data_IF_291406321224
#
_entry.id   IF_291406321224
#
_cell.length_a   1.000
_cell.length_b   1.000
_cell.length_c   1.000
_cell.angle_alpha   90.00
_cell.angle_beta   90.00
_cell.angle_gamma   90.00
#
_symmetry.space_group_name_H-M   'P 1'
#
loop_
_entity.id
_entity.type
_entity.pdbx_description
1 polymer ?
#
# COMPACT_ATOMS: atom_id res chain seq x y z
N UNK A 1 -3.47 3.42 -28.48
CA UNK A 1 -1.86 2.79 -28.50
C UNK A 1 -1.85 4.28 -29.03
N UNK A 2 -0.71 5.17 -28.37
CA UNK A 2 -0.44 6.35 -28.96
C UNK A 2 1.45 5.96 -29.08
N UNK A 3 1.70 6.30 -30.22
CA UNK A 3 3.08 6.97 -30.64
C UNK A 3 4.20 8.09 -30.01
N UNK A 4 4.93 6.94 -29.24
CA UNK A 4 5.68 8.18 -28.98
C UNK A 4 6.95 8.79 -29.32
N UNK A 5 7.61 10.05 -29.76
CA UNK A 5 8.65 10.52 -30.33
C UNK A 5 9.75 10.66 -29.48
N UNK A 6 11.00 10.42 -29.37
CA UNK A 6 11.95 9.88 -29.15
C UNK A 6 12.70 11.41 -28.83
N UNK A 7 12.61 12.56 -27.73
CA UNK A 7 13.37 14.01 -28.43
C UNK A 7 14.91 13.86 -27.89
N UNK A 8 15.22 15.19 -28.04
CA UNK A 8 16.69 15.31 -27.49
C UNK A 8 16.97 14.60 -26.11
N UNK A 9 18.20 14.40 -26.09
CA UNK A 9 18.78 13.43 -24.82
C UNK A 9 17.63 12.29 -24.73
N UNK A 10 17.68 11.86 -25.28
CA UNK A 10 16.30 10.28 -25.22
C UNK A 10 15.28 10.63 -24.70
N UNK A 11 14.70 11.53 -24.53
CA UNK A 11 13.23 11.92 -23.50
C UNK A 11 12.00 11.76 -24.51
N UNK A 12 11.22 10.93 -23.42
CA UNK A 12 10.06 10.81 -24.10
C UNK A 12 8.89 11.70 -23.36
N UNK A 13 7.75 12.46 -23.94
CA UNK A 13 6.53 12.84 -23.01
C UNK A 13 5.83 11.76 -22.78
N UNK A 14 5.34 11.68 -21.48
CA UNK A 14 3.67 10.68 -21.80
C UNK A 14 2.69 11.64 -21.76
N UNK A 15 2.02 11.31 -22.83
CA UNK A 15 0.67 11.79 -23.25
C UNK A 15 0.10 11.63 -22.02
N UNK A 16 -1.25 13.22 -22.14
CA UNK A 16 -1.94 13.22 -20.68
C UNK A 16 -3.09 11.78 -20.45
N UNK A 17 -2.95 11.56 -21.30
CA UNK A 17 -4.29 10.25 -21.16
C UNK A 17 -3.33 9.61 -20.23
N UNK A 18 -2.23 8.88 -20.50
CA UNK A 18 -1.43 8.00 -19.56
C UNK A 18 -1.08 8.60 -18.62
N UNK A 19 -0.64 10.05 -18.08
CA UNK A 19 -0.90 10.45 -17.02
C UNK A 19 -1.73 10.45 -15.73
N UNK A 20 -3.00 11.15 -16.40
CA UNK A 20 -3.90 11.24 -16.03
C UNK A 20 -4.73 9.79 -15.65
N UNK A 21 -4.46 8.66 -16.13
CA UNK A 21 -4.85 7.60 -15.65
C UNK A 21 -4.23 6.53 -14.90
N UNK A 22 -3.06 7.35 -15.17
CA UNK A 22 -1.95 6.42 -13.58
C UNK A 22 -1.46 7.56 -12.47
N UNK A 23 -2.60 8.39 -12.40
CA UNK A 23 -2.07 9.22 -11.27
C UNK A 23 -1.11 9.87 -11.13
N UNK A 24 -0.12 10.61 -12.33
CA UNK A 24 1.32 10.91 -12.69
C UNK A 24 1.28 12.18 -12.70
N UNK A 25 2.15 12.90 -11.12
CA UNK A 25 2.61 13.66 -11.16
C UNK A 25 4.12 14.22 -11.05
N UNK A 26 3.99 15.33 -11.48
CA UNK A 26 5.78 15.79 -11.97
C UNK A 26 6.48 15.42 -10.45
N UNK A 27 7.77 15.11 -10.48
CA UNK A 27 8.64 14.06 -9.24
C UNK A 27 8.41 12.60 -9.22
N UNK A 28 7.67 12.06 -9.66
CA UNK A 28 7.00 11.09 -9.44
C UNK A 28 8.37 10.01 -9.96
N UNK A 29 8.67 8.73 -9.40
CA UNK A 29 9.80 7.92 -10.45
C UNK A 29 9.23 6.85 -11.18
N UNK A 30 9.74 6.56 -11.87
CA UNK A 30 9.45 5.60 -13.24
C UNK A 30 10.61 4.62 -13.02
N UNK A 31 10.20 3.09 -13.15
CA UNK A 31 11.22 2.18 -13.30
C UNK A 31 11.10 1.79 -14.44
N UNK A 32 12.52 1.71 -15.29
CA UNK A 32 12.30 1.25 -16.57
C UNK A 32 13.23 -0.18 -16.70
N UNK A 33 12.51 -1.13 -17.09
CA UNK A 33 13.37 -2.23 -17.39
C UNK A 33 12.92 -2.93 -19.13
N UNK A 34 13.71 -3.47 -19.20
CA UNK A 34 13.96 -4.52 -20.96
C UNK A 34 13.18 -5.66 -20.12
N UNK A 35 11.96 -6.19 -20.92
CA UNK A 35 11.59 -7.56 -21.07
C UNK A 35 11.32 -7.91 -22.27
N UNK A 36 12.44 -9.00 -22.60
CA UNK A 36 12.29 -9.52 -23.98
C UNK A 36 12.65 -8.05 -25.23
N UNK A 37 11.64 -7.79 -25.98
CA UNK A 37 11.83 -6.56 -26.77
C UNK A 37 10.94 -5.46 -26.44
N UNK A 38 10.57 -5.28 -25.06
CA UNK A 38 9.62 -4.38 -24.83
C UNK A 38 10.09 -3.34 -23.37
N UNK A 39 10.05 -2.32 -23.56
CA UNK A 39 10.11 -1.51 -22.47
C UNK A 39 8.92 -1.04 -21.48
N UNK A 40 9.46 -1.36 -20.57
CA UNK A 40 8.30 -1.94 -19.14
C UNK A 40 8.42 -0.65 -18.50
N UNK A 41 7.46 0.42 -18.34
CA UNK A 41 7.50 1.72 -17.64
C UNK A 41 6.62 1.38 -16.33
N UNK A 42 7.26 1.48 -15.19
CA UNK A 42 6.13 0.83 -13.67
C UNK A 42 6.54 2.03 -13.13
N UNK A 43 5.58 2.87 -12.39
CA UNK A 43 5.58 3.67 -11.72
C UNK A 43 5.41 3.58 -9.77
N UNK A 44 6.60 4.21 -10.02
CA UNK A 44 7.44 4.10 -8.27
C UNK A 44 7.17 5.37 -7.34
N UNK A 45 6.44 5.26 -5.88
CA UNK A 45 6.67 6.17 -4.95
C UNK A 45 7.53 5.83 -3.95
N UNK A 46 8.38 6.63 -4.13
CA UNK A 46 9.52 6.74 -2.70
C UNK A 46 8.76 7.29 -1.71
N UNK A 47 9.27 6.16 -0.42
CA UNK A 47 8.71 6.07 0.62
C UNK A 47 10.35 6.44 1.80
N UNK A 48 10.11 7.16 2.43
CA UNK A 48 10.86 8.21 3.69
C UNK A 48 11.16 6.40 4.64
N UNK A 49 12.53 6.59 4.01
CA UNK A 49 13.21 5.28 5.55
C UNK A 49 12.64 5.21 6.55
N UNK A 50 11.91 6.51 7.41
CA UNK A 50 11.34 6.28 8.39
C UNK A 50 10.15 5.59 8.40
N UNK A 51 9.45 5.64 7.12
CA UNK A 51 8.04 5.12 7.12
C UNK A 51 7.94 3.52 6.18
N UNK A 52 9.45 3.16 6.33
CA UNK A 52 9.41 2.28 5.25
C UNK A 52 8.83 0.67 6.24
N UNK A 53 8.94 0.76 7.07
CA UNK A 53 8.62 -0.60 7.81
C UNK A 53 7.38 -0.72 7.75
N UNK A 54 6.02 0.17 7.54
CA UNK A 54 4.92 -0.15 6.80
C UNK A 54 4.32 -0.84 6.14
N UNK A 55 5.98 -0.83 5.10
CA UNK A 55 5.82 -1.80 3.91
C UNK A 55 6.30 -3.09 4.16
N UNK A 56 6.82 -3.63 5.18
CA UNK A 56 7.31 -4.52 5.55
C UNK A 56 6.36 -5.84 5.53
N UNK A 57 6.39 -6.87 4.89
CA UNK A 57 6.03 -8.46 4.76
C UNK A 57 5.25 -8.09 6.12
N UNK A 58 5.47 -8.17 7.06
CA UNK A 58 4.90 -8.65 8.24
C UNK A 58 4.07 -7.78 8.55
N UNK A 59 4.02 -6.37 8.62
CA UNK A 59 3.12 -5.32 8.99
C UNK A 59 2.30 -5.09 7.60
N UNK A 60 2.21 -5.59 6.61
CA UNK A 60 1.69 -5.83 5.05
C UNK A 60 0.40 -6.87 5.27
N UNK A 61 1.21 -7.98 6.22
CA UNK A 61 0.05 -9.71 6.20
C UNK A 61 -0.63 -8.92 7.74
N UNK A 62 -0.70 -8.39 8.81
CA UNK A 62 -1.34 -8.12 9.62
C UNK A 62 -2.55 -6.98 9.23
N UNK A 63 -1.92 -5.82 8.44
CA UNK A 63 -3.26 -4.88 7.80
C UNK A 63 -3.78 -5.54 6.96
N UNK A 64 -3.99 -7.03 6.36
CA UNK A 64 -4.36 -7.07 5.24
C UNK A 64 -5.53 -8.20 6.80
N UNK A 65 -4.68 -9.24 7.17
CA UNK A 65 -5.90 -9.59 8.41
C UNK A 65 -6.64 -8.95 9.31
N UNK A 66 -6.43 -7.49 9.41
CA UNK A 66 -7.28 -6.53 10.27
C UNK A 66 -8.17 -6.13 9.20
N UNK A 67 -7.85 -5.69 7.88
CA UNK A 67 -9.23 -5.50 7.13
C UNK A 67 -10.07 -6.83 6.72
N UNK A 68 -9.73 -7.77 6.73
CA UNK A 68 -10.57 -8.75 6.89
C UNK A 68 -11.51 -8.97 7.94
N UNK A 69 -11.03 -9.08 9.08
CA UNK A 69 -11.41 -8.65 10.65
C UNK A 69 -12.60 -7.99 10.30
N UNK A 70 -12.66 -6.58 10.03
CA UNK A 70 -13.09 -5.49 10.01
C UNK A 70 -14.33 -5.49 8.77
N UNK A 71 -13.94 -6.38 7.69
CA UNK A 71 -14.78 -6.65 6.43
C UNK A 71 -16.17 -7.88 6.85
N UNK A 72 -15.72 -8.61 7.77
CA UNK A 72 -15.94 -10.03 7.99
C UNK A 72 -17.04 -9.50 9.43
N UNK A 73 -17.14 -8.12 9.78
CA UNK A 73 -17.53 -7.59 10.98
C UNK A 73 -17.26 -8.40 12.40
N UNK A 74 -15.77 -8.97 12.86
CA UNK A 74 -14.84 -9.17 13.76
C UNK A 74 -14.18 -8.07 14.59
N UNK A 75 -14.89 -7.30 14.49
CA UNK A 75 -14.78 -5.88 14.91
C UNK A 75 -15.49 -5.48 16.55
N UNK A 76 -15.33 -4.70 17.16
CA UNK A 76 -15.89 -4.55 18.68
C UNK A 76 -16.07 -3.20 18.50
N UNK A 77 -17.09 -2.05 18.40
CA UNK A 77 -16.93 -0.86 18.35
C UNK A 77 -17.56 -0.33 19.94
N UNK A 78 -16.79 0.80 20.82
CA UNK A 78 -17.26 1.32 22.19
C UNK A 78 -17.84 2.46 21.81
N UNK A 79 -18.78 2.94 22.48
CA UNK A 79 -18.60 4.60 22.38
C UNK A 79 -17.69 5.25 23.79
N UNK A 80 -17.48 4.59 25.07
CA UNK A 80 -16.39 5.52 25.73
C UNK A 80 -15.33 4.02 25.82
N UNK A 81 -14.52 4.85 26.45
CA UNK A 81 -13.44 4.36 26.86
C UNK A 81 -13.35 3.00 27.83
N UNK A 82 -13.83 3.19 28.84
CA UNK A 82 -14.34 2.54 29.91
C UNK A 82 -14.97 1.11 29.32
N UNK A 83 -15.65 1.20 28.81
CA UNK A 83 -16.25 0.45 28.32
C UNK A 83 -15.09 -0.65 27.09
N UNK A 84 -14.11 -0.19 26.20
CA UNK A 84 -13.29 -1.14 25.63
C UNK A 84 -12.23 -1.64 26.85
N UNK A 85 -11.83 -0.73 27.73
CA UNK A 85 -10.85 -1.35 28.46
C UNK A 85 -11.68 -2.60 29.18
N UNK A 86 -13.16 -2.47 29.92
CA UNK A 86 -13.74 -3.25 30.47
C UNK A 86 -13.54 -4.89 29.64
N UNK A 87 -14.16 -4.71 28.26
CA UNK A 87 -13.56 -5.55 27.18
C UNK A 87 -12.57 -6.23 26.95
N UNK A 88 -11.24 -6.07 27.29
CA UNK A 88 -10.09 -6.16 27.09
C UNK A 88 -9.75 -7.01 28.51
N UNK A 89 -9.91 -6.12 29.75
CA UNK A 89 -9.95 -7.29 31.09
C UNK A 89 -10.60 -8.72 30.93
N UNK A 90 -11.73 -8.55 30.24
CA UNK A 90 -12.61 -9.70 30.38
C UNK A 90 -12.23 -11.48 29.49
N UNK A 91 -11.89 -10.44 28.56
CA UNK A 91 -10.81 -11.64 27.51
C UNK A 91 -9.26 -11.92 27.84
N UNK A 92 -9.00 -11.24 28.70
CA UNK A 92 -7.34 -11.49 28.95
C UNK A 92 -7.52 -12.37 30.63
N UNK A 93 -8.75 -12.57 31.02
CA UNK A 93 -9.20 -13.59 32.41
C UNK A 93 -9.66 -14.56 32.37
N UNK A 94 -9.97 -14.94 31.03
CA UNK A 94 -10.61 -16.39 30.63
C UNK A 94 -9.74 -16.99 29.39
N UNK A 95 -9.30 -17.72 29.92
CA UNK A 95 -7.71 -18.68 29.41
C UNK A 95 -6.76 -18.27 28.60
N UNK A 96 -5.49 -18.46 29.35
CA UNK A 96 -4.32 -19.15 28.90
C UNK A 96 -4.22 -20.58 28.55
N UNK A 97 -3.69 -21.15 27.57
CA UNK A 97 -3.06 -22.37 27.82
C UNK A 97 -1.98 -22.89 28.03
N UNK A 98 -2.50 -23.79 29.04
CA UNK A 98 -1.52 -24.31 29.96
C UNK A 98 0.09 -24.88 28.97
N UNK A 99 0.81 -24.54 29.74
CA UNK A 99 2.52 -25.25 29.38
C UNK A 99 2.63 -26.90 29.46
#
# INVERSE_FOLDING_TARGET
>A
MELLQIRKKFQITLPRSIRDRLELEEGDYIAAEVRDDEIVLTPKKLIDKSQAWFWSREWQKAEREAEADIQAGRVHEFSETEEAIAFLHQRTTGEGPGE
#
